data_IF_950998966359
#
_entry.id   IF_950998966359
#
_cell.length_a   1.000
_cell.length_b   1.000
_cell.length_c   1.000
_cell.angle_alpha   90.00
_cell.angle_beta   90.00
_cell.angle_gamma   90.00
#
_symmetry.space_group_name_H-M   'P 1'
#
loop_
_entity.id
_entity.type
_entity.pdbx_description
1 polymer ?
#
# COMPACT_ATOMS: atom_id res chain seq x y z
N UNK A 1 -17.28 -22.69 -1.69
CA UNK A 1 -15.84 -22.06 -1.89
C UNK A 1 -15.87 -20.64 -1.14
N UNK A 2 -15.60 -20.41 0.51
CA UNK A 2 -15.61 -19.55 0.77
C UNK A 2 -13.80 -18.71 0.38
N UNK A 3 -14.33 -17.53 0.04
CA UNK A 3 -13.20 -17.06 -0.47
C UNK A 3 -12.71 -16.01 1.23
N UNK A 4 -11.78 -16.57 1.90
CA UNK A 4 -11.65 -15.55 2.94
C UNK A 4 -11.05 -14.14 2.47
N UNK A 5 -11.99 -13.38 2.84
CA UNK A 5 -11.97 -12.05 2.99
C UNK A 5 -10.52 -11.48 3.74
N UNK A 6 -9.44 -10.98 3.13
CA UNK A 6 -8.71 -10.48 4.69
C UNK A 6 -9.64 -9.26 5.37
N UNK A 7 -9.70 -9.70 6.16
CA UNK A 7 -10.57 -8.11 7.18
C UNK A 7 -9.22 -7.26 7.19
N UNK A 8 -9.25 -6.34 6.34
CA UNK A 8 -8.85 -4.90 6.53
C UNK A 8 -9.56 -4.20 7.68
N UNK A 9 -8.76 -4.26 8.85
CA UNK A 9 -9.42 -3.47 10.21
C UNK A 9 -8.80 -2.05 9.89
N UNK A 10 -10.30 -1.05 9.14
CA UNK A 10 -10.10 0.24 9.02
C UNK A 10 -9.87 0.86 10.20
N UNK A 11 -9.07 1.59 10.86
CA UNK A 11 -8.81 2.06 12.00
C UNK A 11 -9.60 3.69 11.85
N UNK A 12 -10.70 3.50 12.60
CA UNK A 12 -11.68 4.83 12.49
C UNK A 12 -10.94 6.14 13.43
N UNK A 13 -10.55 7.32 13.00
CA UNK A 13 -10.05 7.87 13.56
C UNK A 13 -11.36 8.83 13.85
N UNK A 14 -11.97 8.94 15.92
CA UNK A 14 -12.76 9.53 16.48
C UNK A 14 -12.28 10.78 16.24
N UNK A 15 -12.97 11.94 15.61
CA UNK A 15 -12.55 13.41 15.99
C UNK A 15 -13.44 13.94 17.27
N UNK A 16 -12.37 14.00 18.24
CA UNK A 16 -13.02 14.63 19.61
C UNK A 16 -13.42 16.39 19.25
N UNK A 17 -14.17 17.13 19.13
CA UNK A 17 -14.50 18.37 18.84
C UNK A 17 -14.52 19.02 20.77
N UNK A 18 -13.76 19.59 20.44
CA UNK A 18 -13.94 20.84 21.75
C UNK A 18 -13.83 22.01 21.45
N UNK A 19 -15.35 22.92 21.74
CA UNK A 19 -15.52 24.00 22.00
C UNK A 19 -14.81 24.71 22.83
N UNK A 20 -14.56 25.43 23.28
CA UNK A 20 -14.52 27.04 24.11
C UNK A 20 -13.50 28.28 23.69
N UNK A 21 -14.40 29.22 23.65
CA UNK A 21 -13.71 30.65 23.08
C UNK A 21 -12.90 31.39 24.29
N UNK A 22 -11.80 32.35 23.72
CA UNK A 22 -11.20 32.66 24.26
C UNK A 22 -10.27 33.88 23.42
N UNK A 23 -10.79 35.27 23.09
CA UNK A 23 -9.43 36.07 22.17
C UNK A 23 -8.50 36.47 22.83
N UNK A 24 -7.51 36.35 22.45
CA UNK A 24 -6.58 37.20 21.93
C UNK A 24 -5.45 37.62 20.77
N UNK A 25 -5.90 38.34 20.13
CA UNK A 25 -4.98 38.70 18.85
C UNK A 25 -2.93 38.52 19.26
N UNK A 26 -2.70 37.23 18.79
CA UNK A 26 -1.13 37.66 18.99
C UNK A 26 -0.64 37.14 17.51
N UNK A 27 -0.24 37.76 16.61
CA UNK A 27 0.16 37.66 15.08
C UNK A 27 1.36 37.21 15.68
N UNK A 28 1.48 35.77 15.77
CA UNK A 28 2.37 34.57 15.29
C UNK A 28 2.19 34.61 14.20
N UNK A 29 3.73 35.27 13.39
CA UNK A 29 3.65 35.14 11.85
C UNK A 29 4.52 33.24 11.86
N UNK A 30 3.23 32.13 12.23
CA UNK A 30 3.83 30.60 11.84
C UNK A 30 4.50 30.89 10.49
N UNK A 31 5.21 30.60 10.32
CA UNK A 31 6.14 30.31 9.44
C UNK A 31 5.79 28.89 8.95
N UNK A 32 5.30 28.47 7.77
CA UNK A 32 4.65 27.72 7.26
C UNK A 32 5.81 26.57 7.68
N UNK A 33 5.67 25.90 8.24
CA UNK A 33 6.67 24.53 8.55
C UNK A 33 6.30 23.46 7.05
N UNK A 34 7.50 24.00 5.95
CA UNK A 34 7.03 23.02 4.79
C UNK A 34 7.15 21.88 5.17
N UNK A 35 6.02 20.93 5.66
CA UNK A 35 6.08 19.59 5.77
C UNK A 35 6.24 18.80 4.76
N UNK A 36 7.61 18.36 4.65
CA UNK A 36 8.75 17.91 3.64
C UNK A 36 7.65 16.47 3.36
N UNK A 37 6.98 16.93 2.18
CA UNK A 37 6.59 15.83 1.23
C UNK A 37 7.49 14.18 1.80
N UNK A 38 7.08 13.07 1.89
CA UNK A 38 7.65 12.54 2.56
C UNK A 38 8.30 11.70 1.16
N UNK A 39 9.57 11.59 0.64
CA UNK A 39 9.50 11.20 -0.45
C UNK A 39 9.87 9.60 -0.54
N UNK A 40 9.39 8.76 -1.41
CA UNK A 40 9.44 7.08 -1.44
C UNK A 40 10.76 7.44 -2.21
N UNK A 41 11.65 7.29 -1.99
CA UNK A 41 13.21 6.82 -2.62
C UNK A 41 13.42 5.33 -3.33
N UNK A 42 12.95 4.32 -2.04
CA UNK A 42 13.20 3.16 -2.83
C UNK A 42 11.91 2.61 -3.66
N UNK A 43 12.10 1.85 -4.57
CA UNK A 43 11.09 1.49 -5.82
C UNK A 43 10.99 -0.08 -4.85
N UNK A 44 10.01 -0.87 -5.58
CA UNK A 44 9.70 -2.43 -5.68
C UNK A 44 11.06 -2.81 -5.55
N UNK A 45 11.43 -3.16 -6.08
CA UNK A 45 12.62 -4.15 -6.66
C UNK A 45 13.67 -3.76 -5.23
N UNK A 46 14.38 -2.80 -5.07
CA UNK A 46 15.06 -2.26 -3.94
C UNK A 46 14.43 -3.14 -2.33
N UNK A 47 13.05 -2.49 -2.41
CA UNK A 47 12.09 -2.72 -1.09
C UNK A 47 12.11 -4.83 -0.93
N UNK A 48 11.90 -4.89 -2.09
CA UNK A 48 11.69 -6.38 -2.21
C UNK A 48 13.51 -7.32 -2.14
N UNK A 49 14.51 -6.50 -2.26
CA UNK A 49 15.41 -7.00 -2.30
C UNK A 49 16.24 -6.95 -0.71
N UNK A 50 15.31 -6.40 0.08
CA UNK A 50 15.39 -6.29 1.50
C UNK A 50 15.12 -6.77 2.17
N UNK A 51 13.49 -7.41 1.50
CA UNK A 51 12.97 -8.50 2.11
C UNK A 51 13.36 -9.78 1.76
N UNK A 52 14.32 -10.04 0.75
CA UNK A 52 14.43 -11.18 0.12
C UNK A 52 16.12 -11.53 1.02
N UNK A 53 16.37 -10.77 1.70
CA UNK A 53 17.78 -11.07 2.23
C UNK A 53 17.32 -11.56 3.61
N UNK A 54 16.12 -11.40 4.07
CA UNK A 54 15.99 -12.05 5.14
C UNK A 54 15.24 -13.29 5.29
N UNK A 55 14.58 -13.37 4.32
CA UNK A 55 13.37 -14.38 3.59
C UNK A 55 13.75 -14.95 2.60
N UNK A 56 15.06 -15.56 1.94
CA UNK A 56 15.83 -15.64 0.16
C UNK A 56 14.93 -17.03 0.12
N UNK A 57 14.04 -17.37 0.55
CA UNK A 57 13.46 -18.81 -0.37
C UNK A 57 11.81 -18.60 -0.23
N UNK A 58 11.61 -17.32 0.12
CA UNK A 58 10.05 -17.01 0.31
C UNK A 58 9.64 -16.46 -1.09
N UNK A 59 8.72 -17.34 -1.68
CA UNK A 59 7.63 -16.80 -2.70
C UNK A 59 6.74 -15.56 -2.62
N UNK A 60 6.62 -14.72 -3.43
CA UNK A 60 5.85 -13.31 -3.23
C UNK A 60 4.85 -13.61 -3.05
N UNK A 61 3.45 -13.24 -2.30
CA UNK A 61 2.33 -12.86 -2.42
C UNK A 61 1.28 -11.64 -2.96
N UNK A 62 2.33 -10.76 -2.20
CA UNK A 62 1.90 -9.39 -1.84
C UNK A 62 2.95 -8.49 -1.86
N UNK A 63 2.99 -7.08 -2.13
CA UNK A 63 3.64 -6.12 -2.23
C UNK A 63 2.86 -4.95 -1.86
N UNK A 64 2.47 -3.97 -1.00
CA UNK A 64 2.27 -3.28 -0.84
C UNK A 64 3.10 -1.93 -0.08
N UNK A 65 2.17 -0.57 -0.89
CA UNK A 65 2.98 0.51 -0.24
C UNK A 65 2.39 1.74 -0.16
N UNK A 66 2.39 1.96 1.65
CA UNK A 66 1.26 2.53 2.19
C UNK A 66 1.76 3.81 3.24
N UNK A 67 0.63 4.68 3.65
CA UNK A 67 1.49 5.69 4.35
C UNK A 67 1.25 5.31 5.78
N UNK A 68 2.10 5.47 6.97
CA UNK A 68 1.53 5.25 8.12
C UNK A 68 2.40 6.41 8.87
N UNK A 69 1.70 7.05 9.42
CA UNK A 69 1.69 8.46 10.41
C UNK A 69 2.50 9.52 9.10
N UNK A 70 2.88 9.76 8.48
CA UNK A 70 3.01 10.78 7.67
C UNK A 70 4.70 10.13 7.34
N UNK A 71 4.80 9.12 6.48
CA UNK A 71 5.86 8.02 6.20
C UNK A 71 5.15 6.81 5.19
N UNK A 72 6.20 6.87 4.42
CA UNK A 72 5.71 5.66 3.25
C UNK A 72 6.24 4.59 3.88
N UNK A 73 5.51 3.47 3.78
CA UNK A 73 6.10 2.09 4.05
C UNK A 73 5.61 1.13 3.12
N UNK A 74 6.62 0.44 2.72
CA UNK A 74 6.43 -1.16 2.31
C UNK A 74 6.07 -2.34 2.91
N UNK A 75 5.06 -2.80 3.00
CA UNK A 75 4.52 -4.29 3.39
C UNK A 75 4.96 -5.24 2.57
N UNK A 76 5.39 -6.09 3.09
CA UNK A 76 5.88 -7.36 1.85
C UNK A 76 5.40 -8.58 2.28
N UNK A 77 4.68 -9.68 1.63
CA UNK A 77 4.06 -10.73 2.08
C UNK A 77 4.94 -11.87 1.13
N UNK A 78 4.94 -12.94 1.39
CA UNK A 78 5.31 -14.23 0.77
C UNK A 78 5.43 -15.56 1.39
N UNK A 79 5.65 -17.04 0.86
CA UNK A 79 5.45 -17.67 1.79
C UNK A 79 6.10 -19.11 0.87
N UNK A 80 6.45 -19.80 1.58
CA UNK A 80 6.71 -21.04 1.43
C UNK A 80 5.99 -22.34 1.67
N UNK A 81 6.67 -23.96 1.74
CA UNK A 81 5.98 -24.54 1.82
C UNK A 81 5.09 -25.12 3.12
N UNK A 82 5.89 -24.15 4.06
CA UNK A 82 5.44 -24.52 5.77
C UNK A 82 5.12 -23.26 6.42
N UNK A 83 5.38 -22.01 5.79
CA UNK A 83 5.41 -20.67 6.52
C UNK A 83 5.26 -19.72 5.63
N UNK A 84 4.28 -18.66 6.30
CA UNK A 84 4.60 -17.04 5.80
C UNK A 84 5.20 -15.99 6.58
N UNK A 85 5.69 -15.10 5.66
CA UNK A 85 6.41 -14.40 6.19
C UNK A 85 5.82 -13.08 5.52
N UNK A 86 6.25 -11.88 6.48
CA UNK A 86 5.51 -10.62 6.18
C UNK A 86 7.21 -9.34 7.06
N UNK A 87 6.83 -8.36 6.48
CA UNK A 87 7.98 -7.70 6.68
C UNK A 87 8.26 -6.02 5.89
N UNK A 88 8.12 -4.96 7.49
CA UNK A 88 7.54 -3.69 7.02
C UNK A 88 8.85 -2.79 6.74
N UNK A 89 9.14 -2.44 5.66
CA UNK A 89 10.03 -1.72 5.38
C UNK A 89 10.11 -0.24 5.05
N UNK A 90 10.63 1.00 5.73
CA UNK A 90 10.42 2.09 5.54
C UNK A 90 11.00 2.80 4.04
N UNK A 91 10.17 3.23 3.27
CA UNK A 91 10.68 3.79 1.76
C UNK A 91 11.65 4.75 1.68
N UNK A 92 12.04 5.65 2.79
CA UNK A 92 12.74 6.26 2.49
C UNK A 92 14.26 6.02 2.77
N UNK A 93 14.53 5.02 4.03
CA UNK A 93 15.68 4.78 4.52
C UNK A 93 15.84 3.17 4.23
N UNK A 94 15.05 2.25 3.53
CA UNK A 94 15.06 0.48 3.46
C UNK A 94 15.48 0.26 5.01
N UNK A 95 14.97 0.94 5.91
CA UNK A 95 14.97 -0.24 7.36
C UNK A 95 14.08 -0.70 7.44
N UNK A 96 14.25 -1.88 7.79
CA UNK A 96 13.58 -3.17 8.34
C UNK A 96 12.80 -2.55 9.65
N UNK A 97 11.40 -2.41 9.91
CA UNK A 97 10.99 -1.75 11.19
C UNK A 97 10.17 -3.21 12.10
N UNK A 98 9.57 -4.35 10.96
CA UNK A 98 8.91 -5.32 11.73
C UNK A 98 9.34 -6.06 10.65
N UNK A 99 9.37 -7.24 11.21
CA UNK A 99 9.33 -8.61 10.50
C UNK A 99 8.31 -9.93 10.96
N UNK A 100 7.25 -10.65 10.73
CA UNK A 100 6.63 -11.56 11.23
C UNK A 100 7.32 -12.83 10.21
N UNK A 101 6.65 -13.91 11.09
CA UNK A 101 6.94 -15.43 10.54
C UNK A 101 5.94 -16.47 10.78
N UNK A 102 5.08 -17.16 10.41
CA UNK A 102 4.07 -17.58 10.75
C UNK A 102 4.20 -19.00 10.24
N UNK A 103 3.45 -20.05 10.87
CA UNK A 103 2.87 -21.11 10.27
C UNK A 103 1.70 -21.08 9.30
N UNK A 104 2.11 -21.98 7.63
CA UNK A 104 0.98 -21.69 6.95
C UNK A 104 -0.27 -22.39 7.64
N UNK A 105 -1.17 -22.07 7.46
CA UNK A 105 -2.45 -23.17 7.59
C UNK A 105 -2.69 -24.12 6.50
N UNK A 106 -3.11 -24.88 6.74
CA UNK A 106 -3.35 -26.14 5.81
C UNK A 106 -4.39 -26.02 4.95
N UNK A 107 -5.42 -24.96 5.26
CA UNK A 107 -6.34 -23.86 4.00
C UNK A 107 -6.03 -23.27 3.68
N UNK A 108 -5.03 -22.27 3.76
CA UNK A 108 -4.35 -21.19 3.19
C UNK A 108 -3.56 -21.75 1.44
N UNK A 109 -4.10 -21.28 0.60
CA UNK A 109 -3.58 -21.47 -0.70
C UNK A 109 -3.14 -19.91 -1.35
N UNK A 110 -1.66 -19.92 -0.64
CA UNK A 110 -1.36 -18.58 -1.15
C UNK A 110 -1.11 -18.75 -2.63
N UNK A 111 -0.95 -18.10 -3.20
CA UNK A 111 -0.44 -17.84 -5.01
C UNK A 111 0.78 -17.16 -5.14
N UNK A 112 1.86 -17.47 -5.28
CA UNK A 112 3.02 -16.50 -6.26
C UNK A 112 2.55 -15.34 -6.97
N UNK A 113 2.74 -14.23 -6.59
CA UNK A 113 3.50 -13.45 -8.16
C UNK A 113 4.59 -13.67 -8.98
N UNK A 114 4.33 -13.70 -10.17
CA UNK A 114 5.43 -13.53 -11.37
C UNK A 114 5.30 -12.33 -11.46
N UNK A 115 6.92 -12.03 -10.96
CA UNK A 115 7.22 -10.38 -10.72
C UNK A 115 8.03 -10.11 -11.79
N UNK A 116 7.99 -11.03 -12.86
CA UNK A 116 8.58 -10.43 -13.87
C UNK A 116 7.47 -10.48 -14.84
N UNK A 117 6.51 -10.23 -15.13
CA UNK A 117 5.43 -10.37 -15.48
C UNK A 117 4.30 -9.12 -15.38
N UNK A 118 4.47 -8.58 -14.55
CA UNK A 118 3.64 -7.42 -14.12
C UNK A 118 4.63 -5.96 -14.47
N UNK A 119 3.53 -5.16 -14.15
CA UNK A 119 4.06 -3.93 -14.83
C UNK A 119 4.44 -3.07 -13.75
N UNK A 120 5.29 -2.24 -13.61
CA UNK A 120 5.95 -1.21 -12.42
C UNK A 120 4.32 -0.63 -11.73
N UNK A 121 4.93 -0.08 -10.48
CA UNK A 121 4.05 1.17 -9.59
C UNK A 121 3.99 2.47 -10.16
N UNK A 122 4.60 2.56 -10.76
CA UNK A 122 4.75 3.75 -11.79
C UNK A 122 3.83 3.56 -12.63
N UNK A 123 3.54 2.41 -13.34
CA UNK A 123 2.95 2.09 -14.41
C UNK A 123 1.79 2.03 -14.27
N UNK A 124 1.25 1.37 -13.24
CA UNK A 124 -0.02 1.30 -12.52
C UNK A 124 -0.78 2.47 -12.12
N UNK A 125 0.16 3.16 -11.25
CA UNK A 125 0.04 4.69 -10.96
C UNK A 125 -0.84 5.38 -12.16
N UNK A 126 -0.01 5.83 -12.95
CA UNK A 126 -0.56 6.18 -14.30
C UNK A 126 -1.71 6.10 -15.18
N UNK A 127 -2.03 4.99 -15.08
CA UNK A 127 -3.47 3.78 -15.33
C UNK A 127 -4.58 4.26 -14.70
N UNK A 128 -4.32 4.06 -13.22
CA UNK A 128 -5.23 4.60 -11.85
C UNK A 128 -5.65 5.57 -11.96
N UNK A 129 -4.65 6.93 -12.18
CA UNK A 129 -4.75 8.77 -12.04
C UNK A 129 -5.63 8.74 -13.45
N UNK A 130 -5.59 8.22 -14.57
CA UNK A 130 -5.70 7.97 -15.76
C UNK A 130 -7.52 7.87 -15.71
N UNK A 131 -7.91 7.07 -15.12
CA UNK A 131 -9.16 6.47 -15.15
C UNK A 131 -9.84 6.66 -13.41
N UNK A 132 -9.39 7.29 -12.68
CA UNK A 132 -10.21 8.22 -11.87
C UNK A 132 -10.19 9.93 -12.08
N UNK A 133 -9.84 9.81 -13.11
CA UNK A 133 -9.87 11.88 -14.00
C UNK A 133 -9.40 12.59 -13.01
N UNK A 134 -8.88 12.18 -11.56
CA UNK A 134 -8.66 13.77 -10.71
C UNK A 134 -8.02 12.73 -9.61
N UNK A 135 -6.94 13.38 -9.33
CA UNK A 135 -6.46 13.24 -7.86
C UNK A 135 -5.06 12.45 -8.36
N UNK A 136 -4.17 12.32 -7.10
CA UNK A 136 -3.18 11.64 -7.34
C UNK A 136 -3.33 10.03 -6.45
N UNK A 137 -2.37 8.82 -7.14
CA UNK A 137 -2.16 7.63 -6.47
C UNK A 137 -1.56 7.88 -4.69
N UNK A 138 -1.88 7.44 -3.75
CA UNK A 138 -1.62 7.81 -2.57
C UNK A 138 -1.30 6.34 -2.04
N UNK A 139 -1.69 5.19 -2.36
CA UNK A 139 -1.72 4.07 -1.53
C UNK A 139 -1.50 2.67 -3.00
N UNK A 140 -0.65 1.50 -2.89
CA UNK A 140 -0.66 1.20 -4.15
C UNK A 140 -0.79 -0.79 -3.27
N UNK A 141 -1.28 -1.27 -3.92
CA UNK A 141 -1.09 -3.09 -3.72
C UNK A 141 -1.36 -3.95 -4.92
N UNK A 142 0.07 -4.57 -4.80
CA UNK A 142 0.08 -5.60 -6.05
C UNK A 142 -0.41 -6.88 -5.07
N UNK A 143 -1.38 -7.44 -5.07
CA UNK A 143 -1.51 -8.98 -5.30
C UNK A 143 -2.13 -9.74 -5.65
N UNK A 144 -2.80 -11.66 -5.68
CA UNK A 144 -3.57 -11.84 -6.78
C UNK A 144 -4.92 -11.94 -6.00
N UNK A 145 -6.08 -11.99 -6.67
CA UNK A 145 -7.32 -11.52 -6.29
C UNK A 145 -7.86 -12.35 -7.53
N UNK A 146 -8.38 -13.41 -7.23
CA UNK A 146 -9.06 -14.16 -8.18
C UNK A 146 -8.73 -14.98 -9.05
N UNK A 147 -7.38 -15.48 -8.83
CA UNK A 147 -6.63 -15.76 -9.74
C UNK A 147 -5.53 -15.18 -10.76
N UNK A 148 -6.27 -13.74 -10.38
CA UNK A 148 -5.35 -12.83 -11.17
C UNK A 148 -4.55 -11.92 -11.01
N UNK A 149 -3.27 -11.63 -11.41
CA UNK A 149 -2.44 -10.46 -10.23
C UNK A 149 -2.89 -9.19 -10.99
N UNK A 150 -2.82 -8.41 -9.99
CA UNK A 150 -4.15 -6.95 -9.79
C UNK A 150 -2.88 -6.21 -9.45
N UNK A 151 -2.76 -4.41 -9.71
CA UNK A 151 -2.62 -3.78 -9.19
C UNK A 151 -3.88 -2.85 -8.21
N UNK A 152 -4.08 -2.88 -7.45
CA UNK A 152 -4.84 -1.78 -6.34
C UNK A 152 -4.16 -0.48 -6.07
N UNK A 153 -4.86 0.50 -6.64
CA UNK A 153 -4.86 2.04 -6.54
C UNK A 153 -5.25 2.79 -5.82
N UNK A 154 -5.18 3.41 -4.67
CA UNK A 154 -6.30 4.12 -4.25
C UNK A 154 -5.88 5.82 -4.77
N UNK A 155 -6.68 6.44 -5.38
CA UNK A 155 -6.60 7.64 -5.62
C UNK A 155 -6.94 9.11 -5.25
N UNK A 156 -6.72 9.61 -4.66
CA UNK A 156 -7.25 10.77 -3.53
C UNK A 156 -7.18 12.41 -4.17
N UNK A 157 -8.19 12.88 -4.24
CA UNK A 157 -8.84 14.30 -4.77
C UNK A 157 -9.29 14.75 -3.76
N UNK A 158 -8.28 15.72 -2.53
CA UNK A 158 -8.58 16.50 -1.79
C UNK A 158 -9.60 15.29 -1.00
N UNK A 159 -10.79 14.88 -0.35
CA UNK A 159 -10.84 13.67 0.68
C UNK A 159 -11.88 12.82 0.17
N UNK A 160 -11.87 13.30 -1.68
CA UNK A 160 -12.45 12.18 -2.13
C UNK A 160 -11.25 10.87 -2.39
N UNK A 161 -11.84 9.40 -2.51
CA UNK A 161 -10.59 8.52 -2.37
C UNK A 161 -11.39 7.85 -4.15
N UNK A 162 -10.99 7.54 -4.72
CA UNK A 162 -11.23 5.94 -5.75
C UNK A 162 -10.31 5.25 -5.68
N UNK A 163 -10.66 4.06 -5.56
CA UNK A 163 -9.79 2.69 -5.69
C UNK A 163 -10.12 2.56 -6.82
N UNK A 164 -8.84 2.31 -7.57
CA UNK A 164 -9.09 1.54 -8.89
C UNK A 164 -7.70 0.43 -9.11
N UNK A 165 -8.70 -0.58 -9.69
CA UNK A 165 -8.09 -2.06 -10.28
C UNK A 165 -7.47 -2.51 -10.98
N UNK A 166 -6.32 -2.61 -11.42
CA UNK A 166 -5.81 -2.25 -12.67
C UNK A 166 -4.83 -4.63 -12.90
N UNK A 167 -5.24 -4.99 -14.01
CA UNK A 167 -4.53 -6.39 -14.02
C UNK A 167 -3.40 -5.95 -14.52
N UNK A 168 -2.54 -6.11 -13.43
CA UNK A 168 -0.75 -6.04 -14.01
C UNK A 168 -0.56 -6.95 -14.39
N UNK A 169 -0.60 -7.65 -15.29
CA UNK A 169 -0.05 -8.22 -16.70
C UNK A 169 -0.42 -7.66 -17.78
N UNK A 170 -1.45 -7.69 -18.06
CA UNK A 170 -2.24 -6.94 -19.43
C UNK A 170 -2.76 -4.88 -19.11
N UNK A 171 -2.80 -4.69 -18.44
CA UNK A 171 -2.97 -3.27 -17.90
C UNK A 171 -4.33 -2.75 -18.32
N UNK A 172 -5.00 -3.56 -18.29
CA UNK A 172 -6.43 -3.41 -18.32
C UNK A 172 -7.05 -2.74 -17.41
N UNK A 173 -7.61 -1.71 -16.85
CA UNK A 173 -8.49 -1.55 -15.68
C UNK A 173 -9.72 -2.41 -16.05
N UNK A 174 -9.53 -2.65 -14.44
CA UNK A 174 -10.64 -4.31 -14.00
C UNK A 174 -11.78 -3.19 -13.37
N UNK A 175 -11.51 -2.18 -12.16
CA UNK A 175 -13.28 -1.70 -11.94
C UNK A 175 -12.26 -0.05 -11.38
N UNK A 176 -13.16 1.13 -10.83
CA UNK A 176 -12.89 2.30 -10.66
C UNK A 176 -14.27 2.51 -9.51
N UNK A 177 -13.52 2.42 -8.06
CA UNK A 177 -14.78 2.42 -7.38
C UNK A 177 -14.63 3.76 -6.61
N UNK A 178 -15.30 4.95 -6.31
CA UNK A 178 -15.35 6.42 -5.77
C UNK A 178 -15.60 5.94 -4.77
N UNK A 179 -15.09 6.25 -2.99
CA UNK A 179 -15.85 6.35 -1.98
C UNK A 179 -17.07 8.00 -2.02
N UNK A 180 -17.78 7.77 -1.48
CA UNK A 180 -18.83 8.73 -1.14
C UNK A 180 -18.52 9.47 0.48
#
# INVERSE_FOLDING_TARGET
MMTRMITRLAAAVLLATAVSGGTIAATTKSSPIAQAAQTIKLNEKQALAKFKQKYAKAKISEISLEKHHNRYQYEISGFDSQKEYSAKIDAQTGKLSAAKTEKLDADDHETAIKLNQVISRQKANQLAEKAAKSGQGREWTLETDDGQTIWQVDVVDGHQKTEVKINAVNQKVISTETDD
#
